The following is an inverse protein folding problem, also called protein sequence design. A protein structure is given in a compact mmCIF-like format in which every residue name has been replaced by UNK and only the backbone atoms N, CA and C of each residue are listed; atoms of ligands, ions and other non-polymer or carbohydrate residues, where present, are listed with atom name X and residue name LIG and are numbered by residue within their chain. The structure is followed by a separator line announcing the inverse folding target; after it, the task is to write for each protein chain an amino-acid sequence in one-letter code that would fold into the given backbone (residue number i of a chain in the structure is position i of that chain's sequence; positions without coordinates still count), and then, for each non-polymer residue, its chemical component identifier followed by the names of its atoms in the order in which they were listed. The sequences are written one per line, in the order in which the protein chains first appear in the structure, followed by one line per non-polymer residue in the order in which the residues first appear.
data_IF_913681567130
#
_entry.id   IF_913681567130
#
_cell.length_a   1.000
_cell.length_b   1.000
_cell.length_c   1.000
_cell.angle_alpha   90.00
_cell.angle_beta   90.00
_cell.angle_gamma   90.00
#
_symmetry.space_group_name_H-M   'P 1'
#
loop_
_entity.id
_entity.type
_entity.pdbx_description
1 polymer ?
#
# COMPACT_ATOMS: atom_id res chain seq x y z
N UNK A 1 8.70 -11.81 -22.61
CA UNK A 1 7.62 -10.96 -21.89
C UNK A 1 7.94 -9.56 -21.98
N UNK A 2 6.94 -8.96 -22.62
CA UNK A 2 7.20 -6.94 -21.97
C UNK A 2 7.44 -6.75 -20.65
N UNK A 3 8.25 -5.71 -20.63
CA UNK A 3 8.94 -5.42 -19.20
C UNK A 3 8.40 -4.10 -19.19
N UNK A 4 8.05 -4.00 -18.83
CA UNK A 4 7.46 -2.02 -18.28
C UNK A 4 7.62 -1.43 -17.40
N UNK A 5 8.65 -0.64 -17.15
CA UNK A 5 9.17 0.59 -15.86
C UNK A 5 7.92 1.42 -15.44
N UNK A 6 7.85 1.17 -14.30
CA UNK A 6 7.03 1.81 -13.24
C UNK A 6 7.88 2.96 -12.53
N UNK A 7 7.75 4.08 -12.28
CA UNK A 7 8.05 5.26 -11.42
C UNK A 7 7.17 5.46 -9.83
N UNK A 8 8.17 5.22 -9.02
CA UNK A 8 7.74 5.58 -8.11
C UNK A 8 8.29 6.95 -7.23
N UNK A 9 7.30 8.22 -6.71
CA UNK A 9 7.69 9.22 -6.45
C UNK A 9 8.39 9.26 -5.03
N UNK A 10 9.89 9.06 -4.34
CA UNK A 10 10.08 9.20 -3.31
C UNK A 10 10.64 10.49 -3.18
N UNK A 11 10.86 10.89 -1.30
CA UNK A 11 11.22 11.74 -1.00
C UNK A 11 12.40 11.10 -0.57
N UNK A 12 14.06 11.88 -0.47
CA UNK A 12 15.07 11.66 -0.48
C UNK A 12 15.47 10.79 1.00
N UNK A 13 14.90 11.76 2.00
CA UNK A 13 14.95 10.28 3.43
C UNK A 13 14.27 8.70 3.31
N UNK A 14 13.21 8.75 2.30
CA UNK A 14 12.37 7.40 1.85
C UNK A 14 13.20 6.48 1.14
N UNK A 15 14.16 7.51 -0.18
CA UNK A 15 15.19 6.75 -0.85
C UNK A 15 16.44 6.44 -0.20
N UNK A 16 16.78 6.62 1.03
CA UNK A 16 17.76 6.74 1.84
C UNK A 16 17.79 5.75 2.49
N UNK A 17 16.79 5.14 3.59
CA UNK A 17 15.95 4.25 4.11
C UNK A 17 15.76 2.96 3.31
N UNK A 18 15.29 3.03 1.97
CA UNK A 18 15.46 1.45 1.50
C UNK A 18 16.25 1.64 0.73
N UNK A 19 17.47 2.34 0.78
CA UNK A 19 18.95 1.97 0.14
C UNK A 19 19.28 1.36 1.14
N UNK A 20 19.20 1.76 2.19
CA UNK A 20 19.76 1.10 3.81
C UNK A 20 19.42 -0.31 3.84
N UNK A 21 18.09 -0.59 4.08
CA UNK A 21 17.04 -1.18 4.17
C UNK A 21 17.56 -2.91 3.29
N UNK A 22 17.38 -2.72 1.98
CA UNK A 22 18.22 -3.47 1.00
C UNK A 22 19.58 -4.14 1.06
N UNK A 23 20.54 -2.84 1.52
CA UNK A 23 21.68 -3.61 1.67
C UNK A 23 22.14 -4.00 2.91
N UNK A 24 20.87 -4.02 4.00
CA UNK A 24 20.99 -4.90 4.79
C UNK A 24 21.27 -6.55 4.80
N UNK A 25 20.15 -6.44 3.94
CA UNK A 25 20.05 -8.07 3.21
C UNK A 25 20.72 -8.66 2.26
N UNK A 26 21.81 -7.54 1.71
CA UNK A 26 22.53 -7.76 0.66
C UNK A 26 21.63 -7.55 -0.96
N UNK A 27 20.80 -7.30 -1.16
CA UNK A 27 20.43 -6.96 -2.40
C UNK A 27 20.21 -5.45 -2.62
N UNK A 28 20.04 -5.68 -3.71
CA UNK A 28 19.98 -3.97 -4.51
C UNK A 28 18.65 -3.59 -4.46
N UNK A 29 18.32 -1.97 -4.02
CA UNK A 29 17.29 -1.65 -4.22
C UNK A 29 15.76 -1.76 -5.04
N UNK A 30 16.34 -2.23 -6.06
CA UNK A 30 15.95 -2.70 -7.28
C UNK A 30 14.87 -3.57 -6.86
N UNK A 31 15.85 -4.69 -7.08
CA UNK A 31 15.69 -6.22 -6.56
C UNK A 31 14.63 -6.32 -5.24
N UNK A 32 15.01 -5.86 -4.07
CA UNK A 32 14.04 -5.41 -2.99
C UNK A 32 12.35 -5.04 -3.32
N UNK A 33 12.35 -4.02 -3.70
CA UNK A 33 11.00 -3.52 -4.29
C UNK A 33 10.20 -4.26 -4.88
N UNK A 34 10.92 -4.53 -6.20
CA UNK A 34 10.61 -5.86 -6.72
C UNK A 34 9.51 -6.97 -6.08
N UNK A 35 10.52 -7.15 -5.22
CA UNK A 35 10.17 -8.76 -4.03
C UNK A 35 8.96 -8.18 -2.83
N UNK A 36 9.38 -7.21 -2.51
CA UNK A 36 8.13 -6.15 -1.88
C UNK A 36 6.69 -5.91 -2.22
N UNK A 37 7.01 -5.88 -3.56
CA UNK A 37 5.41 -5.64 -4.58
C UNK A 37 5.20 -7.13 -4.23
N UNK A 38 5.70 -8.05 -4.70
CA UNK A 38 5.45 -10.03 -5.21
C UNK A 38 4.43 -9.67 -4.03
N UNK A 39 5.21 -9.90 -2.89
CA UNK A 39 5.01 -10.36 -1.45
C UNK A 39 3.65 -9.86 -1.20
N UNK A 40 3.55 -8.45 -1.66
CA UNK A 40 2.39 -7.53 -1.31
C UNK A 40 0.99 -8.02 -2.14
N UNK A 41 1.15 -8.46 -3.43
CA UNK A 41 0.50 -8.57 -4.06
C UNK A 41 -0.31 -10.06 -3.38
N UNK A 42 0.50 -10.92 -3.40
CA UNK A 42 -0.14 -12.21 -2.63
C UNK A 42 -0.56 -12.21 -1.82
N UNK A 43 -0.32 -11.84 -0.68
CA UNK A 43 -1.03 -10.99 0.74
C UNK A 43 -2.50 -10.35 0.10
N UNK A 44 -2.69 -9.78 -0.54
CA UNK A 44 -3.85 -9.18 -1.27
C UNK A 44 -4.79 -9.87 -1.52
N UNK A 45 -4.31 -10.79 -2.87
CA UNK A 45 -4.98 -12.09 -3.69
C UNK A 45 -5.43 -13.28 -2.55
N UNK A 46 -4.70 -13.00 -1.01
CA UNK A 46 -4.90 -14.19 -0.37
C UNK A 46 -5.87 -13.72 0.83
N UNK A 47 -6.46 -12.16 0.64
CA UNK A 47 -7.45 -12.16 0.92
C UNK A 47 -7.11 -10.70 2.17
N UNK A 48 -6.00 -10.77 1.92
CA UNK A 48 -5.38 -9.61 2.96
C UNK A 48 -6.58 -8.10 3.29
N UNK A 49 -6.90 -7.27 3.54
CA UNK A 49 -7.47 -6.05 3.70
C UNK A 49 -6.56 -5.37 3.58
N UNK A 50 -6.86 -3.47 3.36
CA UNK A 50 -5.28 -2.54 3.75
C UNK A 50 -5.23 -2.55 5.29
N UNK A 51 -5.69 -3.00 5.99
CA UNK A 51 -4.89 -3.30 7.63
C UNK A 51 -3.98 -4.17 8.02
N UNK A 52 -3.39 -4.77 6.87
CA UNK A 52 -2.37 -5.96 6.95
C UNK A 52 -1.00 -4.77 6.40
N UNK A 53 -1.14 -3.61 6.18
CA UNK A 53 -0.52 -2.99 5.40
C UNK A 53 -0.11 -1.80 6.58
N UNK A 54 -1.03 -1.40 6.94
CA UNK A 54 -1.24 0.09 7.62
C UNK A 54 -1.58 -0.20 9.06
N UNK A 55 -1.01 0.28 9.95
CA UNK A 55 -1.52 0.48 11.25
C UNK A 55 -3.71 0.44 11.58
N UNK A 56 -3.62 0.09 12.48
CA UNK A 56 -5.19 0.53 12.15
C UNK A 56 -5.28 2.33 12.58
N UNK A 57 -4.77 2.57 13.29
CA UNK A 57 -5.03 3.91 13.70
C UNK A 57 -4.67 4.68 12.83
N UNK A 58 -3.78 4.46 11.56
CA UNK A 58 -3.84 5.30 10.64
C UNK A 58 -4.47 5.05 9.45
N UNK A 59 -5.05 4.05 9.62
CA UNK A 59 -6.35 3.59 8.92
C UNK A 59 -7.61 4.36 9.05
N UNK A 60 -8.16 4.81 10.14
CA UNK A 60 -9.35 5.77 10.56
C UNK A 60 -8.74 6.85 10.46
N UNK A 61 -7.47 7.24 9.73
CA UNK A 61 -7.20 8.49 9.60
C UNK A 61 -6.87 8.95 7.71
N UNK A 62 -7.15 7.37 7.43
CA UNK A 62 -6.73 7.57 6.12
C UNK A 62 -8.27 8.33 5.47
N UNK A 63 -7.86 9.83 5.02
CA UNK A 63 -9.17 10.32 4.25
C UNK A 63 -9.25 10.19 3.03
N UNK A 64 -8.97 8.54 2.51
CA UNK A 64 -8.96 8.24 1.30
C UNK A 64 -9.10 8.52 -0.29
N UNK A 65 -8.10 10.12 0.04
CA UNK A 65 -7.84 10.58 -0.73
C UNK A 65 -7.21 10.44 -2.17
N UNK A 66 -6.53 9.22 -2.53
CA UNK A 66 -6.22 8.55 -3.45
C UNK A 66 -7.45 7.31 -4.05
N UNK A 67 -7.97 6.95 -3.26
CA UNK A 67 -9.23 6.20 -3.37
C UNK A 67 -9.90 6.11 -5.17
N UNK A 68 -9.66 4.84 -5.62
CA UNK A 68 -9.80 4.72 -7.13
C UNK A 68 -11.30 4.98 -7.26
N UNK A 69 -12.12 4.67 -6.42
CA UNK A 69 -13.71 4.97 -6.39
C UNK A 69 -14.35 6.54 -6.28
N UNK A 70 -12.82 7.31 -5.60
CA UNK A 70 -13.44 8.40 -5.85
C UNK A 70 -13.03 9.03 -6.71
N UNK A 71 -11.76 8.79 -7.36
CA UNK A 71 -11.15 9.30 -8.62
C UNK A 71 -12.06 8.82 -9.68
N UNK A 72 -13.10 7.95 -10.01
CA UNK A 72 -14.22 7.85 -11.09
C UNK A 72 -15.02 8.08 -10.69
N UNK A 73 -15.98 8.28 -9.14
CA UNK A 73 -16.74 9.24 -8.74
C UNK A 73 -16.88 10.33 -9.42
N UNK A 74 -17.53 10.92 -10.90
CA UNK A 74 -17.39 12.54 -10.94
C UNK A 74 -18.65 13.30 -10.09
N UNK A 75 -19.42 12.57 -10.16
CA UNK A 75 -20.93 12.90 -9.11
C UNK A 75 -21.72 12.45 -8.30
N UNK A 76 -20.89 11.49 -7.71
CA UNK A 76 -21.98 10.89 -6.23
C UNK A 76 -21.16 12.02 -4.80
N UNK A 77 -21.92 12.57 -4.48
CA UNK A 77 -22.00 12.94 -2.66
C UNK A 77 -21.07 11.79 -1.85
N UNK A 78 -19.68 12.64 -1.35
CA UNK A 78 -18.97 11.15 -0.62
C UNK A 78 -19.69 10.92 0.20
N UNK A 79 -20.92 10.96 0.85
CA UNK A 79 -21.78 10.42 1.75
C UNK A 79 -21.91 8.48 1.84
N UNK A 80 -22.02 8.27 0.54
CA UNK A 80 -21.83 6.90 -0.22
C UNK A 80 -20.27 6.01 0.17
N UNK A 81 -19.54 6.52 0.41
CA UNK A 81 -18.23 6.22 0.43
C UNK A 81 -18.47 5.07 1.86
N UNK A 82 -18.72 3.48 1.62
CA UNK A 82 -18.86 2.96 3.05
C UNK A 82 -17.31 2.99 3.75
N UNK A 83 -17.03 3.19 5.04
CA UNK A 83 -16.01 3.05 5.68
C UNK A 83 -14.75 1.72 5.39
N UNK A 84 -13.39 1.64 5.68
CA UNK A 84 -13.26 0.51 5.48
C UNK A 84 -13.06 -0.52 6.10
N UNK A 85 -14.13 -0.91 6.31
CA UNK A 85 -14.21 -2.41 6.76
C UNK A 85 -13.13 -2.85 7.92
N UNK A 86 -12.45 -2.43 8.97
CA UNK A 86 -11.86 -2.97 9.64
C UNK A 86 -12.18 -4.14 10.18
N UNK A 87 -12.02 -5.26 9.87
CA UNK A 87 -12.10 -6.52 10.21
C UNK A 87 -11.76 -6.44 11.78
N UNK A 88 -13.18 -6.06 12.66
CA UNK A 88 -12.47 -6.04 14.21
C UNK A 88 -12.06 -7.44 14.62
N UNK A 89 -11.20 -7.37 14.62
CA UNK A 89 -9.99 -8.76 15.60
C UNK A 89 -10.12 -8.63 16.54
N UNK A 90 -11.98 -9.73 16.96
CA UNK A 90 -12.57 -9.89 18.58
C UNK A 90 -11.25 -10.37 18.99
N UNK A 91 -10.65 -9.73 19.98
CA UNK A 91 -9.98 -10.37 20.93
C UNK A 91 -10.92 -11.63 21.54
N UNK A 92 -10.07 -12.61 21.98
CA UNK A 92 -10.13 -13.47 23.26
C UNK A 92 -8.33 -13.50 23.46
#
# INVERSE_FOLDING_TARGET
MAVTTQGIKLDEETRARLKSASAKLDRTAHWFMKKAILSFIEKVEGGAGIEAFMAVELLEKDTRRHSIARRLCKDCDTAHLQPIEVARHELM
#
